data_IF_855723017585
#
_entry.id   IF_855723017585
#
_cell.length_a   1.000
_cell.length_b   1.000
_cell.length_c   1.000
_cell.angle_alpha   90.00
_cell.angle_beta   90.00
_cell.angle_gamma   90.00
#
_symmetry.space_group_name_H-M   'P 1'
#
loop_
_entity.id
_entity.type
_entity.pdbx_description
1 polymer ?
#
# COMPACT_ATOMS: atom_id res chain seq x y z
N UNK A 1 -7.05 -30.00 -17.78
CA UNK A 1 -7.07 -28.65 -17.53
C UNK A 1 -6.27 -28.33 -16.76
N UNK A 2 -5.51 -27.16 -16.61
CA UNK A 2 -4.31 -27.29 -15.68
C UNK A 2 -5.02 -26.53 -14.61
N UNK A 3 -4.85 -27.07 -13.27
CA UNK A 3 -4.65 -26.42 -11.74
C UNK A 3 -3.81 -25.19 -11.96
N UNK A 4 -5.01 -24.10 -12.00
CA UNK A 4 -4.31 -23.18 -11.22
C UNK A 4 -3.73 -22.82 -10.14
N UNK A 5 -2.81 -23.30 -9.70
CA UNK A 5 -2.65 -21.76 -8.17
C UNK A 5 -2.09 -20.98 -8.25
N UNK A 6 -2.99 -20.25 -7.21
CA UNK A 6 -2.35 -18.93 -6.99
C UNK A 6 -1.17 -18.68 -6.64
N UNK A 7 0.04 -17.58 -7.06
CA UNK A 7 1.12 -17.50 -6.48
C UNK A 7 1.44 -16.11 -5.77
N UNK A 8 1.89 -15.82 -4.86
CA UNK A 8 2.38 -14.46 -4.43
C UNK A 8 3.07 -13.37 -5.54
N UNK A 9 3.53 -12.31 -4.92
CA UNK A 9 3.69 -11.67 -6.03
C UNK A 9 5.45 -11.78 -6.54
N UNK A 10 6.06 -12.45 -5.38
CA UNK A 10 7.55 -13.34 -5.46
C UNK A 10 7.45 -14.87 -6.39
N UNK A 11 6.18 -15.20 -6.75
CA UNK A 11 6.03 -16.61 -7.47
C UNK A 11 6.26 -17.40 -6.53
N UNK A 12 5.90 -17.53 -4.96
CA UNK A 12 5.67 -18.53 -4.18
C UNK A 12 4.09 -18.95 -3.89
N UNK A 13 4.17 -20.34 -3.31
CA UNK A 13 3.05 -20.80 -2.79
C UNK A 13 2.16 -20.04 -1.51
N UNK A 14 3.17 -19.43 -0.86
CA UNK A 14 3.21 -18.74 0.39
C UNK A 14 3.93 -17.20 0.64
N UNK A 15 3.73 -16.41 1.13
CA UNK A 15 4.31 -15.57 0.94
C UNK A 15 5.36 -15.18 2.40
N UNK A 16 6.53 -14.80 2.23
CA UNK A 16 7.63 -14.48 2.66
C UNK A 16 8.17 -13.42 3.39
N UNK A 17 8.87 -13.75 4.87
CA UNK A 17 9.78 -12.72 5.21
C UNK A 17 10.89 -12.94 5.67
N UNK A 18 12.14 -12.22 4.72
CA UNK A 18 13.47 -12.19 4.99
C UNK A 18 13.67 -11.03 6.24
N UNK A 19 15.01 -11.06 6.43
CA UNK A 19 15.40 -11.01 7.90
C UNK A 19 17.00 -10.54 7.14
N UNK A 20 17.78 -9.40 7.75
CA UNK A 20 19.00 -8.68 7.97
C UNK A 20 19.04 -8.04 9.17
N UNK A 21 19.94 -8.37 9.85
CA UNK A 21 20.23 -7.69 11.60
C UNK A 21 18.59 -7.65 12.34
N UNK A 22 18.21 -6.61 12.64
CA UNK A 22 16.96 -6.60 13.61
C UNK A 22 15.90 -5.71 12.13
N UNK A 23 16.17 -5.87 10.80
CA UNK A 23 15.27 -5.30 10.06
C UNK A 23 14.62 -6.95 9.24
N UNK A 24 13.41 -6.68 9.24
CA UNK A 24 12.20 -7.92 8.38
C UNK A 24 11.70 -6.62 7.28
N UNK A 25 11.48 -7.82 6.07
CA UNK A 25 11.10 -7.33 4.92
C UNK A 25 9.86 -8.55 5.07
N UNK A 26 8.32 -7.83 4.89
CA UNK A 26 7.45 -8.77 4.52
C UNK A 26 6.83 -8.70 3.39
N UNK A 27 6.43 -9.47 2.80
CA UNK A 27 5.53 -9.32 1.56
C UNK A 27 4.25 -9.95 1.92
N UNK A 28 3.67 -8.60 1.89
CA UNK A 28 2.08 -8.92 2.48
C UNK A 28 0.99 -8.99 1.55
N UNK A 29 0.48 -10.17 1.32
CA UNK A 29 -0.60 -10.76 0.28
C UNK A 29 -1.78 -10.76 1.17
N UNK A 30 -2.54 -10.35 2.10
CA UNK A 30 -3.19 -10.55 3.01
C UNK A 30 -4.52 -9.56 2.59
N UNK A 31 -4.26 -8.53 1.73
CA UNK A 31 -4.74 -7.30 1.58
C UNK A 31 -5.57 -7.36 0.00
N UNK A 32 -6.86 -6.81 -0.02
CA UNK A 32 -7.36 -6.16 -1.23
C UNK A 32 -6.92 -4.71 -1.51
N UNK A 33 -6.98 -4.58 -2.58
CA UNK A 33 -6.59 -3.00 -3.19
C UNK A 33 -7.35 -2.69 -4.33
N UNK A 34 -7.79 -1.51 -3.98
CA UNK A 34 -9.11 -0.97 -5.49
C UNK A 34 -8.52 0.90 -5.24
N UNK A 35 -7.93 1.01 -6.58
CA UNK A 35 -7.99 2.80 -6.51
C UNK A 35 -9.68 3.09 -6.55
N UNK A 36 -9.48 4.47 -5.76
CA UNK A 36 -10.94 5.04 -5.91
C UNK A 36 -10.80 6.33 -6.22
N UNK A 37 -11.46 7.32 -7.50
CA UNK A 37 -11.00 8.22 -7.94
C UNK A 37 -12.62 9.26 -7.77
N UNK A 38 -12.66 9.89 -7.42
CA UNK A 38 -13.89 11.45 -7.01
C UNK A 38 -14.03 11.52 -8.62
N UNK A 39 -15.05 11.37 -8.91
CA UNK A 39 -15.79 12.19 -10.73
C UNK A 39 -16.22 13.65 -10.07
N UNK A 40 -15.95 14.24 -11.23
CA UNK A 40 -15.71 15.57 -11.71
C UNK A 40 -17.41 16.16 -11.15
N UNK A 41 -17.41 17.06 -10.15
CA UNK A 41 -18.52 17.84 -9.18
C UNK A 41 -18.96 16.96 -8.26
N UNK A 42 -18.71 16.24 -7.98
CA UNK A 42 -18.90 14.82 -7.19
C UNK A 42 -18.47 14.47 -5.88
N UNK A 43 -17.78 16.12 -5.12
CA UNK A 43 -16.58 15.63 -3.85
C UNK A 43 -17.62 15.98 -2.63
N UNK A 44 -18.56 16.61 -2.68
CA UNK A 44 -19.58 16.68 -1.58
C UNK A 44 -20.66 15.38 -1.29
N UNK A 45 -21.02 14.66 -2.37
CA UNK A 45 -22.03 13.57 -2.27
C UNK A 45 -20.64 12.28 -2.24
N UNK A 46 -19.13 12.23 -2.97
CA UNK A 46 -18.47 11.51 -2.19
C UNK A 46 -17.77 11.10 -0.78
N UNK A 47 -17.81 12.34 -0.47
CA UNK A 47 -16.98 12.32 1.10
C UNK A 47 -18.30 12.08 2.17
N UNK A 48 -19.38 12.30 1.73
CA UNK A 48 -20.52 11.45 2.54
C UNK A 48 -20.68 10.12 2.19
N UNK A 49 -20.67 9.39 1.08
CA UNK A 49 -20.39 8.05 0.77
C UNK A 49 -19.54 6.81 1.38
N UNK A 50 -18.35 8.00 1.27
CA UNK A 50 -16.94 7.58 1.42
C UNK A 50 -16.79 7.24 3.00
N UNK A 51 -17.48 8.01 3.60
CA UNK A 51 -17.42 8.05 5.31
C UNK A 51 -18.59 7.17 5.81
N UNK A 52 -19.39 6.93 4.77
CA UNK A 52 -20.26 5.95 5.37
C UNK A 52 -20.17 4.15 5.05
N UNK A 53 -19.01 4.11 3.86
CA UNK A 53 -18.46 3.12 3.73
C UNK A 53 -17.44 2.35 3.97
N UNK A 54 -16.26 3.30 4.48
CA UNK A 54 -14.74 3.28 4.88
C UNK A 54 -15.21 3.60 6.86
N UNK A 55 -16.08 4.21 6.99
CA UNK A 55 -15.76 4.33 8.58
C UNK A 55 -14.93 5.62 8.97
N UNK A 56 -14.02 5.91 7.69
CA UNK A 56 -13.27 7.02 7.77
C UNK A 56 -13.35 8.19 6.68
N UNK A 57 -13.10 9.49 7.00
CA UNK A 57 -12.96 10.36 6.21
C UNK A 57 -11.53 9.90 5.09
N UNK A 58 -11.69 10.61 3.77
CA UNK A 58 -10.50 10.35 2.71
C UNK A 58 -9.52 11.08 3.53
N UNK A 59 -8.67 10.76 3.53
CA UNK A 59 -7.12 11.61 4.22
C UNK A 59 -6.91 12.67 3.07
N UNK A 60 -6.29 13.49 3.76
CA UNK A 60 -5.61 14.71 3.11
C UNK A 60 -4.40 14.45 2.35
N UNK A 61 -4.11 15.08 0.91
CA UNK A 61 -2.81 14.83 0.47
C UNK A 61 -1.87 14.47 1.37
N UNK A 62 -0.92 13.33 1.11
CA UNK A 62 0.40 13.07 1.82
C UNK A 62 0.15 12.31 3.15
N UNK A 63 -1.33 11.71 3.26
CA UNK A 63 -1.74 10.81 3.85
C UNK A 63 -2.18 9.51 4.04
N UNK A 64 -2.38 8.29 4.95
CA UNK A 64 -2.90 7.58 5.01
C UNK A 64 -4.04 7.38 6.27
N UNK A 65 -5.23 7.15 6.04
CA UNK A 65 -6.45 7.26 7.42
C UNK A 65 -6.25 5.16 7.25
N UNK A 66 -6.80 4.79 8.56
CA UNK A 66 -6.59 3.45 8.72
C UNK A 66 -8.09 3.80 10.04
N UNK A 67 -8.82 2.52 9.36
CA UNK A 67 -10.33 2.13 10.24
C UNK A 67 -10.18 1.02 10.74
N UNK A 68 -11.16 0.50 11.19
CA UNK A 68 -11.44 -0.79 11.86
C UNK A 68 -11.12 -1.94 10.81
N UNK A 69 -11.71 -1.63 9.42
CA UNK A 69 -11.84 -2.66 8.17
C UNK A 69 -10.82 -2.28 7.45
N UNK A 70 -11.23 -1.16 6.76
CA UNK A 70 -10.47 -0.13 5.52
C UNK A 70 -9.06 0.72 5.89
N UNK A 71 -8.45 0.68 4.99
CA UNK A 71 -7.05 1.70 4.94
C UNK A 71 -7.57 2.56 4.07
N UNK A 72 -7.58 3.78 4.03
CA UNK A 72 -7.33 4.37 2.65
C UNK A 72 -5.72 5.82 2.83
N UNK A 73 -5.16 5.17 1.35
CA UNK A 73 -3.70 5.96 0.73
C UNK A 73 -4.08 6.60 0.09
N UNK A 74 -3.47 8.31 0.34
CA UNK A 74 -3.76 9.05 -0.77
C UNK A 74 -2.90 8.67 -1.77
N UNK A 75 -2.79 8.79 -3.30
CA UNK A 75 -2.42 8.19 -4.50
C UNK A 75 -2.19 9.58 -5.21
N UNK A 76 -2.52 10.65 -5.22
CA UNK A 76 -2.86 11.73 -6.03
C UNK A 76 -4.21 12.71 -5.78
N UNK A 77 -4.11 13.87 -6.97
CA UNK A 77 -5.42 14.64 -6.23
C UNK A 77 -6.79 13.72 -6.62
N UNK A 78 -7.56 13.73 -5.61
CA UNK A 78 -8.57 13.35 -5.41
C UNK A 78 -8.41 11.79 -6.45
N UNK A 79 -7.73 11.01 -5.52
CA UNK A 79 -7.27 9.69 -5.99
C UNK A 79 -7.13 8.79 -4.57
N UNK A 80 -7.50 8.01 -4.23
CA UNK A 80 -6.72 6.95 -2.85
C UNK A 80 -6.62 5.50 -3.21
N UNK A 81 -6.03 5.07 -2.67
CA UNK A 81 -6.19 3.49 -2.64
C UNK A 81 -6.80 2.91 -1.56
N UNK A 82 -7.56 2.02 -1.66
CA UNK A 82 -8.81 1.90 -0.40
C UNK A 82 -8.09 0.00 -0.13
N UNK A 83 -7.69 -0.65 0.65
CA UNK A 83 -6.93 -1.20 1.33
C UNK A 83 -7.85 -2.23 2.52
N UNK A 84 -8.62 -3.34 2.06
CA UNK A 84 -9.26 -4.02 3.03
C UNK A 84 -8.74 -5.35 3.47
N UNK A 85 -9.10 -6.29 4.59
CA UNK A 85 -8.60 -7.50 4.89
C UNK A 85 -9.14 -8.51 3.27
N UNK A 86 -8.13 -9.10 2.15
CA UNK A 86 -8.26 -10.18 1.21
C UNK A 86 -9.52 -11.21 1.47
N UNK A 87 -9.50 -11.73 2.48
CA UNK A 87 -10.26 -13.13 3.12
C UNK A 87 -12.13 -12.59 2.90
N UNK A 88 -12.06 -11.47 3.10
CA UNK A 88 -13.48 -10.90 3.25
C UNK A 88 -13.88 -9.58 2.49
N UNK A 89 -12.93 -9.85 1.43
CA UNK A 89 -13.16 -8.54 0.40
C UNK A 89 -12.37 -8.43 -1.10
N UNK A 90 -12.38 -9.90 -1.37
CA UNK A 90 -11.97 -10.35 -2.53
C UNK A 90 -12.16 -9.42 -3.49
N UNK A 91 -13.73 -9.41 -3.52
CA UNK A 91 -14.16 -8.00 -5.28
C UNK A 91 -14.39 -6.99 -4.09
N UNK A 92 -13.23 -6.54 -3.80
CA UNK A 92 -13.45 -5.05 -3.02
C UNK A 92 -13.61 -4.26 -3.99
N UNK A 93 -13.52 -3.98 -5.31
CA UNK A 93 -13.85 -3.10 -6.69
C UNK A 93 -14.78 -3.33 -6.69
N UNK A 94 -16.20 -4.27 -6.49
CA UNK A 94 -17.09 -4.66 -6.90
C UNK A 94 -17.72 -3.98 -5.54
N UNK A 95 -17.60 -4.54 -4.21
CA UNK A 95 -17.96 -4.07 -3.04
C UNK A 95 -18.44 -2.37 -2.75
N UNK A 96 -16.92 -1.98 -3.51
CA UNK A 96 -16.60 -0.22 -3.27
C UNK A 96 -17.49 0.70 -4.08
N UNK A 97 -17.55 0.02 -5.34
CA UNK A 97 -18.47 0.55 -6.60
C UNK A 97 -19.91 0.81 -6.00
N UNK A 98 -20.53 -0.38 -5.62
CA UNK A 98 -22.10 -0.64 -5.29
C UNK A 98 -21.63 0.44 -4.30
N UNK A 99 -21.31 0.69 -3.27
CA UNK A 99 -20.88 1.65 -2.00
C UNK A 99 -21.36 2.85 -2.48
N UNK A 100 -20.29 3.57 -3.80
CA UNK A 100 -19.80 4.54 -3.96
C UNK A 100 -20.83 5.60 -4.64
N UNK A 101 -21.36 4.48 -5.98
CA UNK A 101 -22.44 4.99 -6.63
C UNK A 101 -21.18 5.51 -7.88
N UNK A 102 -22.19 6.41 -8.35
CA UNK A 102 -22.05 7.15 -9.50
C UNK A 102 -20.94 8.28 -9.03
N UNK A 103 -20.73 8.45 -7.42
CA UNK A 103 -19.78 9.60 -7.20
C UNK A 103 -18.40 9.10 -7.11
N UNK A 104 -17.73 7.90 -7.89
CA UNK A 104 -16.41 7.38 -7.99
C UNK A 104 -16.46 6.60 -8.97
N UNK A 105 -15.20 7.07 -9.63
CA UNK A 105 -14.51 5.67 -10.12
C UNK A 105 -13.65 4.94 -9.57
N UNK A 106 -14.23 3.45 -9.77
CA UNK A 106 -13.51 2.21 -9.05
C UNK A 106 -12.54 1.17 -10.17
N UNK A 107 -11.52 0.53 -9.78
CA UNK A 107 -10.47 -0.02 -10.34
C UNK A 107 -10.25 -1.28 -9.32
N UNK A 108 -9.87 -2.49 -9.87
CA UNK A 108 -9.74 -3.45 -8.81
C UNK A 108 -8.40 -3.13 -8.91
N UNK A 109 -6.81 -3.48 -7.69
CA UNK A 109 -6.00 -3.29 -7.84
C UNK A 109 -4.94 -4.02 -7.05
N UNK A 110 -5.49 -5.12 -6.44
CA UNK A 110 -4.67 -6.14 -5.64
C UNK A 110 -4.05 -6.83 -6.61
N UNK A 111 -4.24 -7.57 -7.61
CA UNK A 111 -3.13 -8.10 -8.09
C UNK A 111 -2.18 -7.33 -9.29
N UNK A 112 -2.43 -5.96 -9.35
CA UNK A 112 -1.51 -4.99 -9.99
C UNK A 112 -0.34 -4.42 -9.49
N UNK A 113 -0.19 -4.28 -7.65
CA UNK A 113 0.50 -4.12 -6.74
C UNK A 113 1.20 -5.27 -6.12
N UNK A 114 2.36 -4.75 -5.69
CA UNK A 114 2.95 -5.80 -4.72
C UNK A 114 3.24 -5.24 -3.49
N UNK A 115 2.87 -5.10 -2.10
CA UNK A 115 3.28 -4.97 -0.99
C UNK A 115 4.21 -5.00 0.13
N UNK A 116 5.29 -4.41 0.34
CA UNK A 116 6.54 -5.21 1.69
C UNK A 116 6.47 -4.08 2.50
N UNK A 117 6.30 -4.69 3.77
CA UNK A 117 6.11 -4.05 5.08
C UNK A 117 7.46 -4.32 5.65
N UNK A 118 8.34 -3.33 5.93
CA UNK A 118 9.97 -3.00 6.38
C UNK A 118 9.21 -2.64 8.06
N UNK A 119 9.71 -3.52 9.09
CA UNK A 119 9.70 -3.48 10.32
C UNK A 119 11.30 -3.59 10.78
N UNK A 120 11.55 -2.72 11.87
CA UNK A 120 12.72 -2.72 13.01
C UNK A 120 13.04 -2.09 13.33
N UNK A 121 14.48 -1.51 14.13
CA UNK A 121 14.70 -0.26 15.19
C UNK A 121 15.59 0.50 13.95
N UNK A 122 15.73 0.21 13.36
CA UNK A 122 16.68 0.54 12.09
C UNK A 122 16.14 1.07 10.55
N UNK A 123 14.68 0.74 10.50
CA UNK A 123 13.90 0.77 8.90
C UNK A 123 14.22 2.12 8.53
N UNK A 124 13.93 3.32 9.02
CA UNK A 124 14.43 4.94 9.30
C UNK A 124 15.82 4.35 8.17
N UNK A 125 17.02 3.99 8.62
CA UNK A 125 18.47 4.23 8.29
C UNK A 125 18.51 3.74 6.95
N UNK A 126 17.46 2.36 7.32
CA UNK A 126 17.31 1.72 5.63
C UNK A 126 16.66 2.12 4.60
N UNK A 127 15.81 3.08 4.71
CA UNK A 127 14.38 3.82 3.71
C UNK A 127 15.05 5.34 3.64
N UNK A 128 16.13 5.97 4.47
CA UNK A 128 17.51 7.10 3.64
C UNK A 128 17.92 6.25 2.69
N UNK A 129 18.46 5.04 2.82
CA UNK A 129 19.28 4.43 1.21
C UNK A 129 18.34 4.77 -0.16
N UNK A 130 17.15 3.93 0.38
CA UNK A 130 16.18 3.62 -0.74
C UNK A 130 15.54 4.49 -1.61
N UNK A 131 15.44 5.90 -0.54
CA UNK A 131 14.42 6.69 -1.51
C UNK A 131 14.47 8.39 -1.10
N UNK A 132 14.26 9.58 -1.38
CA UNK A 132 14.48 10.82 -1.45
C UNK A 132 13.45 10.92 -0.41
N UNK A 133 12.67 10.54 0.44
CA UNK A 133 11.88 10.90 0.84
C UNK A 133 12.28 11.94 2.56
N UNK A 134 11.71 12.05 3.06
CA UNK A 134 12.30 12.62 4.38
C UNK A 134 12.01 11.79 5.43
N UNK A 135 12.13 10.54 5.25
CA UNK A 135 11.25 9.36 6.04
C UNK A 135 11.96 9.84 7.76
N UNK A 136 13.29 10.11 8.09
CA UNK A 136 12.99 10.52 9.87
C UNK A 136 11.90 11.57 10.05
N UNK A 137 11.94 12.40 9.42
CA UNK A 137 10.78 13.26 9.67
C UNK A 137 9.23 12.86 9.24
N UNK A 138 8.68 11.33 8.74
CA UNK A 138 7.58 10.97 8.21
C UNK A 138 6.43 10.64 9.91
N UNK A 139 5.52 11.21 10.24
CA UNK A 139 4.81 10.62 10.78
C UNK A 139 3.75 9.27 10.85
N UNK A 140 3.50 8.52 11.65
CA UNK A 140 2.54 7.70 11.50
C UNK A 140 1.28 8.26 10.53
N UNK A 141 0.77 7.55 9.07
CA UNK A 141 -0.14 7.83 8.22
C UNK A 141 0.76 8.74 7.25
N UNK A 142 1.61 9.40 7.40
CA UNK A 142 2.79 9.97 6.42
C UNK A 142 2.42 8.96 4.96
N UNK A 143 2.38 9.44 3.88
CA UNK A 143 2.17 8.99 2.64
C UNK A 143 2.43 9.60 1.78
N UNK A 144 3.38 9.17 0.81
CA UNK A 144 4.47 9.64 -0.36
C UNK A 144 4.38 8.85 -1.21
N UNK A 145 4.37 9.56 -2.93
CA UNK A 145 4.78 8.66 -3.52
C UNK A 145 6.14 9.32 -4.08
N UNK A 146 6.97 7.60 -4.43
CA UNK A 146 8.68 7.78 -4.15
C UNK A 146 8.91 7.32 -5.52
N UNK A 147 10.51 6.71 -5.67
CA UNK A 147 11.26 5.94 -6.47
C UNK A 147 11.99 5.42 -5.91
N UNK A 148 12.23 4.37 -5.71
CA UNK A 148 13.32 3.07 -5.11
C UNK A 148 13.80 2.40 -6.41
N UNK A 149 15.18 2.62 -6.70
CA UNK A 149 15.66 1.75 -7.96
C UNK A 149 15.16 2.10 -9.52
N UNK A 150 15.06 3.29 -9.52
CA UNK A 150 14.20 3.57 -10.72
C UNK A 150 12.80 3.25 -10.74
N UNK A 151 11.95 2.22 -9.64
CA UNK A 151 10.73 2.08 -9.79
C UNK A 151 9.65 2.87 -8.84
N UNK A 152 8.94 3.21 -9.41
CA UNK A 152 7.52 4.11 -9.22
C UNK A 152 7.05 3.56 -7.90
N UNK A 153 7.00 4.09 -6.38
CA UNK A 153 6.99 3.26 -5.40
C UNK A 153 5.68 4.33 -4.53
N UNK A 154 5.09 3.71 -4.02
CA UNK A 154 4.24 4.54 -2.89
C UNK A 154 4.71 3.87 -1.16
N UNK A 155 5.66 5.10 -0.81
CA UNK A 155 6.40 4.59 0.96
C UNK A 155 4.90 5.02 1.78
N UNK A 156 4.77 4.82 2.96
CA UNK A 156 3.58 4.51 4.03
C UNK A 156 4.49 4.15 5.39
N UNK A 157 4.55 5.25 6.10
CA UNK A 157 4.82 5.21 7.53
C UNK A 157 3.75 4.93 8.23
N UNK A 158 3.79 3.55 8.13
CA UNK A 158 3.09 3.03 9.78
C UNK A 158 3.02 2.98 10.71
N UNK A 159 3.96 2.63 11.38
CA UNK A 159 4.63 3.26 12.78
C UNK A 159 5.98 3.87 12.51
N UNK A 160 5.91 5.21 13.61
CA UNK A 160 6.95 6.23 13.21
C UNK A 160 8.40 5.53 13.83
N UNK A 161 9.65 5.87 12.99
CA UNK A 161 10.42 5.44 13.22
C UNK A 161 10.92 3.78 13.04
N UNK A 162 9.94 2.95 13.11
CA UNK A 162 9.94 2.14 13.14
C UNK A 162 9.17 0.89 11.88
N UNK A 163 8.18 1.11 11.04
CA UNK A 163 7.23 0.65 10.28
C UNK A 163 6.67 1.03 8.97
N UNK A 164 7.46 1.03 7.96
CA UNK A 164 7.20 1.18 6.31
C UNK A 164 6.42 0.33 5.80
N UNK A 165 5.38 0.70 4.78
CA UNK A 165 5.61 0.30 4.03
C UNK A 165 5.86 0.56 2.45
N UNK A 166 6.25 0.03 1.27
CA UNK A 166 6.10 -0.07 0.01
C UNK A 166 5.42 -0.54 -0.96
N UNK A 167 4.65 0.16 -1.58
CA UNK A 167 3.51 -0.86 -3.09
C UNK A 167 4.69 -0.31 -3.82
N UNK A 168 4.47 -1.24 -4.47
CA UNK A 168 5.21 -0.74 -6.06
C UNK A 168 4.44 -1.86 -7.06
N UNK A 169 4.28 -1.51 -8.49
CA UNK A 169 3.99 -2.58 -9.61
C UNK A 169 3.92 -4.11 -9.34
N UNK A 170 3.15 -4.47 -9.20
CA UNK A 170 3.27 -6.50 -9.18
C UNK A 170 4.73 -7.07 -9.77
N UNK A 171 4.51 -6.26 -11.12
CA UNK A 171 5.67 -6.48 -12.46
C UNK A 171 7.27 -6.30 -11.69
N UNK A 172 7.25 -5.65 -10.61
CA UNK A 172 8.75 -5.24 -10.12
C UNK A 172 9.09 -5.91 -8.79
N UNK A 173 7.82 -7.09 -8.15
CA UNK A 173 8.12 -7.67 -7.06
C UNK A 173 9.27 -7.97 -6.46
N UNK A 174 9.66 -8.63 -7.59
CA UNK A 174 11.86 -9.03 -7.39
C UNK A 174 12.76 -8.34 -7.35
N UNK A 175 12.69 -6.92 -8.30
CA UNK A 175 13.60 -6.34 -7.86
C UNK A 175 13.15 -5.32 -7.54
N UNK A 176 11.93 -5.23 -6.84
CA UNK A 176 11.91 -4.23 -5.18
C UNK A 176 12.23 -5.21 -3.77
N UNK A 177 12.10 -6.49 -3.45
CA UNK A 177 12.78 -7.32 -3.18
C UNK A 177 14.37 -7.14 -2.72
N UNK A 178 14.43 -7.45 -4.05
CA UNK A 178 16.37 -7.12 -3.99
C UNK A 178 16.56 -6.05 -3.40
N UNK A 179 16.47 -4.85 -3.56
CA UNK A 179 16.28 -3.35 -3.81
C UNK A 179 16.82 -3.48 -1.78
N UNK A 180 15.47 -3.98 -1.30
CA UNK A 180 14.62 -4.31 0.18
C UNK A 180 16.25 -4.65 0.80
N UNK A 181 16.15 -5.69 0.85
CA UNK A 181 17.05 -6.43 1.15
C UNK A 181 18.69 -6.29 0.72
N UNK A 182 19.03 -5.43 -0.23
CA UNK A 182 20.50 -5.10 -0.42
C UNK A 182 20.24 -3.87 0.85
N UNK A 183 19.89 -2.97 1.03
CA UNK A 183 19.75 -1.73 1.80
C UNK A 183 19.96 -2.24 3.04
N UNK A 184 18.96 -2.95 3.43
CA UNK A 184 18.77 -4.19 4.76
C UNK A 184 19.79 -4.40 5.47
N UNK A 185 20.77 -5.44 4.25
CA UNK A 185 22.27 -5.98 4.58
C UNK A 185 23.17 -4.50 4.78
N UNK A 186 23.31 -3.69 4.07
CA UNK A 186 23.95 -2.63 3.95
C UNK A 186 24.01 -1.69 5.57
N UNK A 187 23.07 -2.32 6.05
CA UNK A 187 22.99 -1.69 7.95
C UNK A 187 23.02 -2.50 8.42
N UNK A 188 22.86 -3.72 8.82
CA UNK A 188 23.10 -5.08 9.59
C UNK A 188 24.08 -4.98 10.05
#
# INVERSE_FOLDING_TARGET
MHDLAALTPLGAAAPRTDRAGEISVTEVTDRAIASVSTRNGKAKPFATAAKALFGIEPPAPGLSATGPVWTLIWTGPDQWFAEAPFATHEDIATITKQALGDTASVTEQTDGWVRFDIEGPTAVDMMERLCPLPVRRMKTGAASRSIIEHMGSLVICRAEGRHFSVIAPRSFAGSMHHALMAAARSIA
#
